data_IF_693312062912
#
_entry.id   IF_693312062912
#
_cell.length_a   1.000
_cell.length_b   1.000
_cell.length_c   1.000
_cell.angle_alpha   90.00
_cell.angle_beta   90.00
_cell.angle_gamma   90.00
#
_symmetry.space_group_name_H-M   'P 1'
#
loop_
_entity.id
_entity.type
_entity.pdbx_description
1 polymer ?
#
# COMPACT_ATOMS: atom_id res chain seq x y z
N UNK A 1 -20.72 4.93 0.65
CA UNK A 1 -19.84 4.88 1.02
C UNK A 1 -18.52 4.67 0.12
N UNK A 2 -18.40 4.32 -1.04
CA UNK A 2 -17.11 4.14 -1.46
C UNK A 2 -16.96 5.49 -2.20
N UNK A 3 -18.22 5.83 -2.82
CA UNK A 3 -18.95 7.48 -3.27
C UNK A 3 -17.78 9.01 -2.81
N UNK A 4 -17.95 8.68 -1.07
CA UNK A 4 -17.47 9.39 -0.68
C UNK A 4 -15.81 9.06 -0.52
N UNK A 5 -15.53 8.04 -0.33
CA UNK A 5 -13.80 7.84 -0.28
C UNK A 5 -13.33 8.16 -1.65
N UNK A 6 -13.75 7.92 -2.83
CA UNK A 6 -13.45 8.51 -4.17
C UNK A 6 -13.48 9.98 -3.63
N UNK A 7 -14.99 10.97 -3.46
CA UNK A 7 -14.64 12.36 -3.35
C UNK A 7 -13.54 12.92 -2.07
N UNK A 8 -13.49 12.21 -1.31
CA UNK A 8 -12.52 12.64 -0.18
C UNK A 8 -11.20 12.28 -1.16
N UNK A 9 -10.78 11.31 -1.85
CA UNK A 9 -9.06 11.37 -2.69
C UNK A 9 -9.59 12.74 -3.52
N UNK A 10 -10.25 12.84 -4.35
CA UNK A 10 -10.63 13.79 -5.54
C UNK A 10 -10.56 15.48 -4.47
N UNK A 11 -10.77 15.42 -3.65
CA UNK A 11 -10.39 16.93 -2.67
C UNK A 11 -9.33 17.39 -1.88
N UNK A 12 -8.55 16.18 -1.56
CA UNK A 12 -7.23 16.27 -1.27
C UNK A 12 -6.36 16.42 -2.51
N UNK A 13 -6.14 16.21 -3.78
CA UNK A 13 -6.18 16.63 -4.88
C UNK A 13 -6.29 17.81 -5.37
N UNK A 14 -7.28 18.11 -5.27
CA UNK A 14 -7.80 19.64 -5.54
C UNK A 14 -7.21 20.96 -4.72
N UNK A 15 -7.20 20.45 -3.24
CA UNK A 15 -6.30 21.55 -2.11
C UNK A 15 -5.18 21.57 -2.32
N UNK A 16 -4.59 20.92 -3.62
CA UNK A 16 -3.55 21.32 -3.38
C UNK A 16 -2.78 21.71 -5.15
N UNK A 17 -2.45 22.64 -5.76
CA UNK A 17 -1.79 22.98 -6.98
C UNK A 17 -1.33 21.57 -7.42
N UNK A 18 0.13 21.21 -6.49
CA UNK A 18 1.61 20.64 -6.63
C UNK A 18 1.01 19.34 -5.83
N UNK A 19 -0.41 18.85 -5.88
CA UNK A 19 -0.69 17.70 -5.13
C UNK A 19 0.57 16.79 -5.97
N UNK A 20 0.75 15.63 -5.10
CA UNK A 20 1.81 14.47 -4.85
C UNK A 20 0.25 13.49 -5.65
N UNK A 21 -0.84 13.41 -5.97
CA UNK A 21 -2.20 12.56 -6.51
C UNK A 21 -1.69 12.82 -8.13
N UNK A 22 -1.82 14.34 -8.05
CA UNK A 22 -1.24 14.74 -9.83
C UNK A 22 -0.07 13.70 -10.75
N UNK A 23 0.75 13.43 -9.95
CA UNK A 23 1.83 12.58 -10.15
C UNK A 23 1.34 11.45 -11.63
N UNK A 24 -0.44 11.15 -10.91
CA UNK A 24 -0.60 9.87 -11.73
C UNK A 24 -1.02 10.49 -13.06
N UNK A 25 -1.67 11.74 -13.31
CA UNK A 25 -2.45 12.33 -14.54
C UNK A 25 -1.30 12.80 -15.75
N UNK A 26 -0.28 13.15 -14.93
CA UNK A 26 1.15 13.59 -15.94
C UNK A 26 1.64 11.98 -15.97
N UNK A 27 1.48 11.46 -15.70
CA UNK A 27 2.28 10.31 -16.31
C UNK A 27 1.52 9.58 -17.10
N UNK A 28 -0.17 9.11 -16.89
CA UNK A 28 -0.54 8.54 -17.50
C UNK A 28 -1.37 9.53 -19.04
N UNK A 29 -1.51 10.78 -18.89
CA UNK A 29 -1.69 11.46 -20.24
C UNK A 29 -0.82 11.16 -21.03
N UNK A 30 0.65 11.69 -20.30
CA UNK A 30 2.27 11.36 -21.51
C UNK A 30 2.42 10.40 -21.77
N UNK A 31 1.76 8.98 -21.20
CA UNK A 31 1.59 7.66 -21.62
C UNK A 31 0.70 7.68 -22.81
N UNK A 32 -0.67 8.02 -22.80
CA UNK A 32 -1.54 7.99 -23.26
C UNK A 32 -1.52 8.43 -25.38
N UNK A 33 -1.01 9.82 -24.76
CA UNK A 33 -0.50 10.60 -26.45
C UNK A 33 0.70 10.29 -27.02
N UNK A 34 1.63 9.53 -26.23
CA UNK A 34 2.94 8.86 -26.79
C UNK A 34 2.83 7.60 -27.21
N UNK A 35 1.42 7.00 -26.42
CA UNK A 35 1.82 5.28 -26.96
C UNK A 35 2.34 4.87 -28.33
N UNK A 36 2.14 5.65 -29.15
CA UNK A 36 2.32 5.71 -30.96
C UNK A 36 3.72 5.88 -30.72
N UNK A 37 4.02 6.40 -30.24
CA UNK A 37 5.66 7.65 -30.37
C UNK A 37 6.99 7.12 -29.72
N UNK A 38 7.88 5.76 -30.48
CA UNK A 38 8.89 5.10 -29.71
C UNK A 38 9.97 5.95 -29.24
N UNK A 39 10.64 7.39 -29.84
CA UNK A 39 11.06 8.37 -30.01
C UNK A 39 10.90 9.13 -28.31
N UNK A 40 9.38 8.75 -27.83
CA UNK A 40 8.84 9.65 -26.61
C UNK A 40 9.64 8.84 -25.57
N UNK A 41 10.63 7.38 -25.71
CA UNK A 41 10.98 6.37 -24.58
C UNK A 41 11.84 7.68 -23.24
N UNK A 42 12.47 8.06 -23.54
CA UNK A 42 13.66 8.61 -22.70
C UNK A 42 12.16 9.34 -21.77
N UNK A 43 11.47 10.43 -22.62
CA UNK A 43 10.76 11.13 -21.53
C UNK A 43 9.46 10.08 -21.15
N UNK A 44 9.25 9.41 -21.44
CA UNK A 44 8.24 8.15 -21.33
C UNK A 44 9.15 8.03 -19.81
N UNK A 45 9.92 7.18 -19.63
CA UNK A 45 10.84 6.75 -18.82
C UNK A 45 11.12 8.14 -17.33
N UNK A 46 10.98 8.80 -18.01
CA UNK A 46 11.32 10.06 -17.05
C UNK A 46 10.21 10.60 -16.01
N UNK A 47 9.09 10.51 -17.27
CA UNK A 47 7.55 10.40 -16.62
C UNK A 47 7.20 9.48 -15.49
N UNK A 48 7.48 8.36 -16.06
CA UNK A 48 7.43 6.77 -14.97
C UNK A 48 8.27 6.93 -13.93
N UNK A 49 9.49 7.58 -13.98
CA UNK A 49 10.25 7.74 -12.82
C UNK A 49 9.77 8.74 -11.67
N UNK A 50 9.24 10.00 -12.02
CA UNK A 50 9.04 10.31 -11.06
C UNK A 50 7.11 10.39 -10.56
N UNK A 51 6.31 9.61 -11.32
CA UNK A 51 5.04 8.64 -10.65
C UNK A 51 5.87 8.08 -9.60
N UNK A 52 6.62 7.01 -10.29
CA UNK A 52 7.02 5.96 -9.02
C UNK A 52 7.53 6.49 -7.73
N UNK A 53 8.37 7.82 -7.93
CA UNK A 53 9.03 8.23 -6.87
C UNK A 53 7.80 9.09 -6.11
N UNK A 54 7.39 9.86 -6.20
CA UNK A 54 5.76 9.93 -5.71
C UNK A 54 4.87 8.97 -4.90
N UNK A 55 5.14 7.93 -5.35
CA UNK A 55 4.18 6.74 -5.10
C UNK A 55 5.37 5.83 -4.35
N UNK A 56 6.34 6.86 -3.65
CA UNK A 56 7.67 5.71 -2.77
C UNK A 56 8.45 4.78 -3.23
N UNK A 57 8.01 4.54 -4.81
CA UNK A 57 8.88 3.57 -5.22
C UNK A 57 10.50 3.05 -4.84
N UNK A 58 10.95 4.86 -5.00
CA UNK A 58 12.64 5.05 -5.53
C UNK A 58 12.83 5.52 -3.63
N UNK A 59 12.53 4.42 -2.80
CA UNK A 59 13.30 5.05 -1.49
C UNK A 59 13.17 4.06 -0.53
N UNK A 60 13.92 3.88 0.21
CA UNK A 60 14.91 2.67 1.48
C UNK A 60 15.72 1.83 0.71
N UNK A 61 14.93 0.86 0.85
CA UNK A 61 16.34 -0.63 0.23
C UNK A 61 15.42 -0.90 -1.12
N UNK A 62 14.55 -0.55 -1.51
CA UNK A 62 14.23 -0.25 -2.70
C UNK A 62 15.55 -0.75 -4.21
N UNK A 63 15.31 -1.59 -4.90
CA UNK A 63 16.34 -1.49 -5.70
C UNK A 63 16.41 -0.47 -7.06
N UNK A 64 15.11 0.65 -6.78
CA UNK A 64 15.32 1.61 -7.91
C UNK A 64 15.97 2.83 -7.03
N UNK A 65 16.36 2.35 -5.98
CA UNK A 65 16.77 4.01 -5.31
C UNK A 65 18.53 4.42 -5.59
N UNK A 66 19.03 3.54 -6.44
CA UNK A 66 20.61 3.17 -6.73
C UNK A 66 20.14 3.53 -8.13
N UNK A 67 19.33 3.61 -9.02
CA UNK A 67 19.25 3.55 -10.70
C UNK A 67 18.70 5.56 -10.49
N UNK A 68 19.40 5.92 -12.07
CA UNK A 68 18.83 6.96 -12.49
C UNK A 68 17.43 6.42 -13.38
N UNK A 69 16.66 7.29 -13.98
CA UNK A 69 15.21 6.76 -14.84
C UNK A 69 15.57 6.27 -15.75
N UNK A 70 16.19 5.60 -16.47
CA UNK A 70 16.78 5.46 -17.70
C UNK A 70 16.93 3.43 -17.31
N UNK A 71 16.59 2.92 -16.26
CA UNK A 71 16.32 1.60 -15.76
C UNK A 71 15.04 1.43 -16.20
N UNK A 72 14.05 2.41 -16.73
CA UNK A 72 13.05 2.10 -16.90
C UNK A 72 13.00 1.80 -18.74
N UNK A 73 13.71 2.09 -19.60
CA UNK A 73 13.58 1.62 -20.44
C UNK A 73 12.96 1.03 -21.30
N UNK A 74 13.63 -0.84 -20.80
CA UNK A 74 13.22 -1.80 -21.17
C UNK A 74 11.51 -2.31 -20.96
N UNK A 75 11.10 -1.16 -19.55
CA UNK A 75 10.14 -1.47 -19.25
C UNK A 75 9.12 -0.80 -20.20
N UNK A 76 9.52 0.73 -20.73
CA UNK A 76 8.79 1.57 -21.82
C UNK A 76 8.91 0.60 -23.07
N UNK A 77 9.74 0.14 -23.54
CA UNK A 77 9.59 -0.23 -24.52
C UNK A 77 8.56 -1.97 -24.67
N UNK A 78 8.39 -2.42 -23.41
CA UNK A 78 7.09 -3.55 -23.11
C UNK A 78 5.54 -2.91 -23.30
N UNK A 79 5.51 -1.78 -22.82
CA UNK A 79 4.93 -0.99 -22.48
C UNK A 79 4.33 -0.39 -23.97
N UNK A 80 5.10 -0.04 -24.65
CA UNK A 80 4.91 0.38 -25.75
C UNK A 80 4.37 -0.44 -27.14
N UNK A 81 4.51 -1.77 -26.45
CA UNK A 81 4.15 -3.11 -27.08
C UNK A 81 2.86 -3.00 -28.05
N UNK A 82 2.39 -3.22 -29.02
CA UNK A 82 1.00 -3.20 -29.67
C UNK A 82 0.46 -4.30 -29.41
N UNK A 83 0.86 -4.93 -28.66
CA UNK A 83 0.56 -6.57 -28.23
C UNK A 83 -0.68 -5.78 -27.41
N UNK A 84 -0.06 -4.98 -26.35
CA UNK A 84 -0.79 -4.54 -25.60
C UNK A 84 -2.17 -3.26 -25.35
N UNK A 85 -2.59 -3.16 -26.60
CA UNK A 85 -2.73 -2.00 -27.19
C UNK A 85 -4.61 -1.66 -26.43
N UNK A 86 -5.15 -3.40 -26.08
CA UNK A 86 -6.21 -2.97 -25.71
C UNK A 86 -6.29 -3.34 -23.99
N UNK A 87 -5.17 -2.52 -23.53
CA UNK A 87 -5.03 -2.22 -22.00
C UNK A 87 -4.78 -0.69 -21.54
N UNK A 88 -4.86 0.27 -23.27
CA UNK A 88 -5.18 1.56 -22.71
C UNK A 88 -6.30 1.90 -22.04
N UNK A 89 -6.53 2.58 -21.16
CA UNK A 89 -8.07 2.93 -20.41
C UNK A 89 -8.77 1.78 -20.77
N UNK A 90 -8.45 0.43 -20.32
CA UNK A 90 -9.56 -0.32 -20.83
C UNK A 90 -10.51 -0.22 -19.77
N UNK A 91 -11.90 -0.75 -20.01
CA UNK A 91 -13.35 -0.72 -19.95
C UNK A 91 -13.09 -1.37 -18.83
N UNK A 92 -14.55 -1.71 -17.79
CA UNK A 92 -14.66 -2.30 -16.30
C UNK A 92 -15.60 -3.92 -17.28
N UNK A 93 -16.16 -3.94 -18.82
CA UNK A 93 -16.25 -5.03 -19.22
C UNK A 93 -15.00 -5.85 -19.85
N UNK A 94 -14.12 -5.20 -20.33
CA UNK A 94 -13.02 -5.58 -20.80
C UNK A 94 -12.24 -6.41 -19.58
N UNK A 95 -12.01 -5.81 -18.57
CA UNK A 95 -11.34 -6.27 -17.20
C UNK A 95 -12.18 -7.62 -15.96
N UNK A 96 -13.35 -8.11 -17.36
CA UNK A 96 -14.13 -9.26 -17.10
C UNK A 96 -13.27 -10.23 -17.50
N UNK A 97 -12.56 -10.28 -18.95
CA UNK A 97 -12.58 -10.88 -20.13
C UNK A 97 -11.50 -11.90 -19.88
N UNK A 98 -10.98 -13.02 -19.71
CA UNK A 98 -10.35 -14.02 -19.03
C UNK A 98 -9.15 -13.53 -20.22
N UNK A 99 -9.23 -13.26 -21.29
CA UNK A 99 -8.11 -12.57 -22.14
C UNK A 99 -7.44 -11.71 -22.16
N UNK A 100 -8.15 -10.38 -21.54
CA UNK A 100 -7.45 -9.20 -21.33
C UNK A 100 -7.15 -9.66 -19.86
N UNK A 101 -7.42 -10.27 -18.82
CA UNK A 101 -6.68 -10.31 -17.20
C UNK A 101 -5.62 -11.23 -17.78
N UNK A 102 -5.49 -12.54 -18.87
CA UNK A 102 -4.15 -12.84 -18.95
C UNK A 102 -3.32 -12.04 -19.55
N UNK A 103 -3.47 -10.98 -20.72
CA UNK A 103 -2.57 -10.00 -21.40
C UNK A 103 -1.82 -8.74 -20.01
N UNK A 104 -2.50 -8.92 -19.15
CA UNK A 104 -2.21 -8.04 -17.79
C UNK A 104 -1.31 -8.90 -17.18
N UNK A 105 -1.49 -9.91 -16.72
CA UNK A 105 -0.82 -10.97 -15.99
C UNK A 105 0.61 -11.26 -16.75
N UNK A 106 0.37 -11.88 -17.85
CA UNK A 106 1.88 -11.63 -18.69
C UNK A 106 2.41 -10.12 -19.39
N UNK A 107 2.09 -9.04 -18.94
CA UNK A 107 2.61 -8.28 -19.25
C UNK A 107 3.59 -7.82 -17.87
N UNK A 108 2.90 -7.90 -16.96
CA UNK A 108 3.01 -7.13 -15.91
C UNK A 108 4.45 -8.87 -15.58
N UNK A 109 4.20 -10.29 -15.69
CA UNK A 109 5.61 -10.84 -15.66
C UNK A 109 6.65 -10.59 -16.60
N UNK A 110 6.74 -9.78 -17.86
CA UNK A 110 7.78 -8.98 -18.79
C UNK A 110 8.31 -8.41 -18.17
N UNK A 111 7.65 -7.19 -17.23
CA UNK A 111 8.17 -6.04 -16.24
C UNK A 111 8.81 -6.56 -15.16
N UNK A 112 8.20 -7.34 -14.56
CA UNK A 112 9.32 -8.33 -13.66
C UNK A 112 10.52 -8.70 -14.67
N UNK A 113 10.35 -9.29 -15.56
CA UNK A 113 11.73 -10.02 -16.05
C UNK A 113 12.50 -9.00 -16.58
N UNK A 114 12.17 -7.49 -17.31
CA UNK A 114 12.73 -6.34 -17.77
C UNK A 114 13.48 -5.64 -16.34
N UNK A 115 12.99 -5.62 -15.01
CA UNK A 115 14.13 -5.12 -13.59
C UNK A 115 14.94 -6.43 -13.67
N UNK A 116 14.56 -7.70 -13.39
CA UNK A 116 15.22 -8.21 -12.83
C UNK A 116 16.41 -8.66 -13.96
N UNK A 117 16.33 -8.62 -15.32
CA UNK A 117 17.95 -8.37 -15.96
C UNK A 117 18.77 -6.60 -16.39
N UNK A 118 17.97 -6.14 -16.08
CA UNK A 118 18.46 -4.72 -15.83
C UNK A 118 19.26 -4.97 -14.59
N UNK A 119 19.22 -5.56 -13.78
CA UNK A 119 19.39 -5.36 -12.22
C UNK A 119 20.89 -6.29 -11.63
N UNK A 120 20.98 -7.09 -13.07
CA UNK A 120 21.81 -8.32 -12.53
C UNK A 120 22.96 -7.58 -12.19
N UNK A 121 23.47 -6.33 -12.50
CA UNK A 121 24.93 -6.02 -12.47
C UNK A 121 24.83 -4.84 -11.69
N UNK A 122 25.20 -5.01 -10.21
CA UNK A 122 25.06 -3.75 -8.80
C UNK A 122 26.84 -3.28 -8.88
N UNK A 123 26.77 -2.22 -9.07
CA UNK A 123 28.33 -1.70 -9.00
C UNK A 123 29.44 -2.76 -9.44
N UNK A 124 29.49 -2.64 -10.72
CA UNK A 124 30.24 -3.82 -11.43
C UNK A 124 30.10 -5.61 -11.22
N UNK A 125 29.27 -6.03 -9.92
CA UNK A 125 28.97 -7.31 -9.41
C UNK A 125 27.91 -8.03 -9.63
N UNK A 126 28.71 -9.14 -10.15
CA UNK A 126 27.21 -9.82 -10.78
C UNK A 126 26.27 -10.11 -9.56
N UNK A 127 25.27 -10.53 -9.59
CA UNK A 127 23.31 -10.61 -8.93
C UNK A 127 22.47 -11.66 -9.28
N UNK A 128 21.57 -12.14 -8.70
CA UNK A 128 20.40 -12.55 -9.39
C UNK A 128 19.25 -11.73 -10.03
N UNK A 129 19.73 -10.49 -9.85
CA UNK A 129 18.63 -9.28 -10.32
C UNK A 129 17.53 -8.95 -9.05
N UNK A 130 16.94 -7.75 -8.96
CA UNK A 130 16.29 -7.60 -8.71
C UNK A 130 14.89 -7.98 -8.80
N UNK A 131 14.02 -8.40 -8.20
CA UNK A 131 12.64 -8.75 -8.20
C UNK A 131 11.64 -7.76 -8.02
N UNK A 132 10.96 -7.16 -8.93
CA UNK A 132 9.98 -6.13 -8.89
C UNK A 132 8.54 -6.99 -8.46
N UNK A 133 8.49 -6.21 -7.17
CA UNK A 133 7.11 -6.71 -5.96
C UNK A 133 5.61 -6.56 -6.98
N UNK A 134 4.63 -7.14 -6.35
CA UNK A 134 3.70 -7.49 -7.12
C UNK A 134 2.97 -5.62 -7.14
N UNK A 135 3.20 -4.60 -6.02
CA UNK A 135 2.99 -3.05 -5.75
C UNK A 135 3.77 -2.66 -6.73
N UNK A 136 5.12 -2.41 -7.24
CA UNK A 136 5.54 -2.20 -7.90
C UNK A 136 5.20 -2.30 -9.88
N UNK A 137 4.95 -3.14 -9.48
CA UNK A 137 4.29 -3.86 -10.84
C UNK A 137 2.83 -2.90 -12.07
N UNK A 138 2.02 -3.28 -10.15
CA UNK A 138 0.58 -3.14 -10.43
C UNK A 138 0.61 -1.20 -10.18
N UNK A 139 1.94 -0.44 -9.65
CA UNK A 139 1.80 1.03 -9.85
C UNK A 139 2.09 1.35 -11.46
N UNK A 140 2.84 0.39 -11.98
CA UNK A 140 3.64 0.77 -13.27
C UNK A 140 1.99 0.82 -14.09
N UNK A 141 1.57 -0.73 -14.34
CA UNK A 141 0.54 -0.76 -14.88
C UNK A 141 -0.76 0.31 -14.56
N UNK A 142 -1.37 0.63 -13.06
CA UNK A 142 -1.72 1.82 -13.44
C UNK A 142 -1.34 3.20 -13.47
N UNK A 143 -0.43 3.61 -13.27
CA UNK A 143 0.08 4.64 -13.81
C UNK A 143 0.59 5.34 -15.15
N UNK A 144 0.79 3.88 -16.34
CA UNK A 144 0.75 3.71 -17.42
C UNK A 144 -0.87 3.58 -18.40
N UNK A 145 -1.14 1.79 -18.27
CA UNK A 145 -1.97 1.68 -18.95
C UNK A 145 -3.26 1.97 -18.39
N UNK A 146 -3.40 2.26 -16.98
CA UNK A 146 -4.65 3.00 -16.16
C UNK A 146 -5.48 1.67 -16.29
N UNK A 147 -5.10 0.19 -16.36
CA UNK A 147 -6.07 -1.15 -16.68
C UNK A 147 -5.90 -1.75 -15.06
N UNK A 148 -5.42 -1.80 -13.91
CA UNK A 148 -5.04 -2.38 -12.83
C UNK A 148 -4.66 -1.47 -11.81
N UNK A 149 -5.47 -1.49 -10.36
CA UNK A 149 -5.26 -0.81 -9.35
C UNK A 149 -3.88 -1.15 -9.10
N UNK A 150 -3.32 -0.24 -8.06
CA UNK A 150 -1.88 -0.47 -7.28
C UNK A 150 -2.02 -1.29 -5.99
N UNK A 151 -2.23 -2.63 -6.13
CA UNK A 151 -1.62 -3.95 -5.00
C UNK A 151 -0.72 -3.21 -4.21
N UNK A 152 -0.74 -1.80 -3.67
CA UNK A 152 -0.09 -1.78 -2.18
C UNK A 152 -0.97 -1.82 -0.65
N UNK A 153 -0.36 -1.79 0.60
CA UNK A 153 -0.53 -1.81 1.69
C UNK A 153 -1.93 -1.25 1.80
N UNK A 154 -2.10 -0.14 1.09
CA UNK A 154 -3.58 0.54 1.59
C UNK A 154 -4.69 0.41 0.49
N UNK A 155 -4.60 -0.20 -0.92
CA UNK A 155 -5.21 -0.78 -1.38
C UNK A 155 -5.59 -2.31 -0.94
N UNK A 156 -4.86 -2.98 -0.64
CA UNK A 156 -5.04 -4.03 -0.26
C UNK A 156 -5.79 -4.29 0.94
N UNK A 157 -5.16 -3.69 1.99
CA UNK A 157 -6.45 -3.70 3.35
C UNK A 157 -7.87 -2.75 3.12
N UNK A 158 -7.95 -2.17 2.18
CA UNK A 158 -9.28 -1.42 1.82
C UNK A 158 -10.03 -2.24 0.96
N UNK A 159 -9.47 -3.64 -0.14
CA UNK A 159 -10.28 -4.57 -0.28
C UNK A 159 -10.71 -4.86 0.68
N UNK A 160 -9.62 -5.65 1.44
CA UNK A 160 -9.68 -6.53 2.30
C UNK A 160 -10.93 -6.20 3.49
N UNK A 161 -11.04 -4.95 3.84
CA UNK A 161 -11.83 -4.37 5.14
C UNK A 161 -13.63 -4.14 4.00
N UNK A 162 -13.94 -4.36 2.73
CA UNK A 162 -15.31 -4.34 2.40
C UNK A 162 -15.31 -5.99 1.83
N UNK A 163 -14.71 -7.10 2.57
CA UNK A 163 -14.91 -8.43 1.99
C UNK A 163 -14.98 -9.13 0.78
N UNK A 164 -14.01 -7.76 -0.04
CA UNK A 164 -13.19 -8.76 -1.42
C UNK A 164 -12.29 -9.47 -1.09
N UNK A 165 -12.28 -10.71 -1.66
CA UNK A 165 -11.73 -11.93 -1.84
C UNK A 165 -10.98 -12.59 -3.17
N UNK A 166 -10.20 -12.84 -3.75
CA UNK A 166 -8.96 -12.52 -2.98
C UNK A 166 -8.15 -11.48 -3.45
N UNK A 167 -7.74 -10.72 -2.01
CA UNK A 167 -6.63 -9.81 -2.01
C UNK A 167 -5.42 -9.38 -2.69
N UNK A 168 -4.90 -10.79 -3.58
CA UNK A 168 -3.81 -10.44 -4.11
C UNK A 168 -3.67 -10.25 -5.52
N UNK A 169 -2.86 -9.53 -5.97
CA UNK A 169 -2.70 -9.47 -7.60
C UNK A 169 -3.03 -10.97 -8.52
N UNK A 170 -4.13 -10.96 -9.04
CA UNK A 170 -4.45 -11.70 -10.07
C UNK A 170 -5.53 -11.85 -10.14
N UNK A 171 -5.94 -12.95 -11.62
CA UNK A 171 -7.28 -12.43 -12.27
C UNK A 171 -8.45 -12.85 -11.37
N UNK A 172 -8.93 -13.35 -10.65
CA UNK A 172 -9.82 -13.54 -9.32
C UNK A 172 -9.80 -12.17 -8.55
N UNK A 173 -9.02 -11.53 -8.08
CA UNK A 173 -9.12 -10.16 -7.62
C UNK A 173 -9.50 -9.00 -8.73
N UNK A 174 -8.83 -9.34 -9.60
CA UNK A 174 -9.53 -8.07 -10.81
C UNK A 174 -10.96 -8.10 -11.32
N UNK A 175 -10.98 -9.31 -11.63
CA UNK A 175 -12.32 -10.16 -11.85
C UNK A 175 -13.52 -9.49 -11.03
N UNK A 176 -13.27 -9.81 -9.42
CA UNK A 176 -14.17 -9.22 -8.30
C UNK A 176 -14.35 -7.85 -8.32
N UNK A 177 -13.30 -7.52 -8.73
CA UNK A 177 -13.10 -5.68 -8.83
C UNK A 177 -13.86 -5.30 -9.89
N UNK A 178 -13.68 -5.88 -11.15
CA UNK A 178 -14.76 -5.16 -12.21
C UNK A 178 -15.83 -5.67 -12.22
N UNK A 179 -15.84 -6.62 -11.03
CA UNK A 179 -17.36 -7.24 -11.27
C UNK A 179 -18.22 -6.14 -9.68
N UNK A 180 -17.44 -5.72 -9.20
CA UNK A 180 -17.89 -4.69 -7.68
C UNK A 180 -18.05 -3.03 -8.83
N UNK A 181 -17.01 -2.73 -10.10
CA UNK A 181 -17.42 -1.59 -10.17
C UNK A 181 -18.53 -1.56 -10.95
N UNK A 182 -18.72 -2.57 -11.63
CA UNK A 182 -20.11 -2.75 -12.80
C UNK A 182 -21.36 -2.77 -11.92
N UNK A 183 -21.54 -3.17 -10.89
CA UNK A 183 -22.81 -3.50 -9.93
C UNK A 183 -23.03 -2.81 -8.93
N UNK A 184 -21.91 -1.86 -8.24
CA UNK A 184 -22.10 -1.42 -7.29
C UNK A 184 -22.67 0.18 -7.70
N UNK A 185 -23.73 0.80 -7.30
CA UNK A 185 -23.98 2.03 -7.87
C UNK A 185 -23.15 3.48 -7.36
N UNK A 186 -22.40 3.43 -6.33
CA UNK A 186 -21.64 4.69 -6.28
C UNK A 186 -20.35 4.58 -7.28
N UNK A 187 -19.93 3.77 -8.08
CA UNK A 187 -19.31 3.63 -8.83
C UNK A 187 -19.38 4.55 -9.99
N UNK A 188 -20.58 4.15 -10.33
CA UNK A 188 -21.31 5.18 -11.50
C UNK A 188 -21.62 6.52 -10.95
N UNK A 189 -21.92 6.69 -9.68
CA UNK A 189 -22.10 7.95 -9.18
C UNK A 189 -20.87 8.92 -9.86
N UNK A 190 -20.09 8.23 -9.10
CA UNK A 190 -19.05 8.71 -9.06
C UNK A 190 -18.18 9.32 -10.19
N UNK A 191 -18.35 8.37 -11.22
CA UNK A 191 -18.39 8.38 -12.84
C UNK A 191 -18.69 9.71 -12.99
N UNK A 192 -19.92 9.28 -12.99
CA UNK A 192 -20.48 11.24 -13.58
C UNK A 192 -20.52 12.12 -12.85
N UNK A 193 -20.00 12.41 -11.31
CA UNK A 193 -19.72 13.48 -10.67
C UNK A 193 -17.93 13.70 -10.95
N UNK A 194 -17.07 12.67 -11.20
CA UNK A 194 -15.46 13.37 -12.24
C UNK A 194 -15.87 13.91 -13.33
N UNK A 195 -16.66 12.99 -13.83
CA UNK A 195 -16.51 13.54 -15.34
C UNK A 195 -16.82 15.72 -15.44
N UNK A 196 -18.34 15.36 -14.68
CA UNK A 196 -18.31 16.88 -14.51
C UNK A 196 -17.38 17.90 -14.11
N UNK A 197 -16.32 17.23 -13.35
CA UNK A 197 -15.73 17.95 -12.94
C UNK A 197 -14.18 18.23 -13.95
N UNK A 198 -14.30 17.52 -14.70
CA UNK A 198 -13.37 16.66 -16.05
C UNK A 198 -12.44 16.52 -15.53
N UNK A 199 -12.66 15.18 -14.86
CA UNK A 199 -11.54 14.01 -14.93
C UNK A 199 -12.44 13.06 -15.51
N UNK A 200 -11.46 12.61 -16.54
CA UNK A 200 -11.55 10.84 -17.37
C UNK A 200 -10.60 9.74 -16.72
N UNK A 201 -11.16 9.57 -15.47
CA UNK A 201 -10.45 8.27 -15.09
C UNK A 201 -11.04 6.98 -15.32
N UNK A 202 -10.20 6.05 -15.69
CA UNK A 202 -10.55 4.53 -15.80
C UNK A 202 -10.94 3.90 -14.76
N UNK A 203 -11.97 2.98 -14.88
CA UNK A 203 -12.13 2.18 -13.63
C UNK A 203 -11.03 1.36 -12.74
N UNK A 204 -9.91 1.05 -13.07
CA UNK A 204 -8.94 1.00 -12.44
C UNK A 204 -8.42 2.03 -11.25
N UNK A 205 -8.69 3.46 -12.16
CA UNK A 205 -7.85 4.59 -11.47
C UNK A 205 -8.99 5.08 -10.23
N UNK A 206 -10.55 4.72 -10.44
CA UNK A 206 -11.73 5.04 -9.67
C UNK A 206 -11.57 3.84 -8.19
N UNK A 207 -11.25 2.72 -8.70
CA UNK A 207 -11.19 1.44 -7.44
C UNK A 207 -9.54 1.85 -7.05
N UNK A 208 -9.05 2.06 -7.57
CA UNK A 208 -7.79 2.46 -6.43
C UNK A 208 -7.34 3.97 -5.93
N UNK A 209 -8.42 4.66 -6.29
CA UNK A 209 -8.46 5.95 -5.71
C UNK A 209 -9.44 5.55 -4.27
N UNK A 210 -10.70 4.65 -4.06
CA UNK A 210 -11.14 4.29 -3.74
C UNK A 210 -10.75 3.76 -2.35
N UNK A 211 -10.14 2.22 -2.62
CA UNK A 211 -9.63 1.22 -1.75
C UNK A 211 -8.78 2.17 -1.20
N UNK A 212 -7.48 2.61 -1.80
CA UNK A 212 -6.69 3.28 -1.29
C UNK A 212 -7.09 3.82 -0.24
N UNK A 213 -8.18 5.40 -0.18
CA UNK A 213 -8.77 5.87 0.74
C UNK A 213 -9.07 5.36 1.74
N UNK A 214 -9.70 3.74 1.86
CA UNK A 214 -10.77 3.24 2.53
C UNK A 214 -9.63 2.41 3.36
N UNK A 215 -8.04 2.25 3.06
CA UNK A 215 -7.05 1.70 3.47
C UNK A 215 -5.95 2.61 4.47
N UNK A 216 -5.87 3.74 3.73
CA UNK A 216 -5.16 4.72 4.25
C UNK A 216 -6.30 5.34 5.59
N UNK A 217 -7.50 5.44 5.44
CA UNK A 217 -8.00 5.49 6.75
C UNK A 217 -8.23 5.07 7.97
N UNK A 218 -8.33 3.27 7.47
CA UNK A 218 -8.08 2.73 8.52
C UNK A 218 -6.68 2.66 8.95
N UNK A 219 -5.48 3.09 8.53
CA UNK A 219 -4.36 3.10 9.00
C UNK A 219 -4.04 4.39 10.22
N UNK A 220 -5.12 5.46 9.41
CA UNK A 220 -4.87 6.93 10.33
C UNK A 220 -5.85 7.14 11.28
N UNK A 221 -6.74 6.35 11.54
CA UNK A 221 -7.98 6.61 12.50
C UNK A 221 -8.29 5.31 13.28
N UNK A 222 -7.68 4.46 13.74
CA UNK A 222 -7.47 2.68 14.10
C UNK A 222 -8.65 2.83 14.93
N UNK A 223 -9.08 3.92 15.50
CA UNK A 223 -10.35 3.94 16.81
C UNK A 223 -11.81 3.67 16.47
N UNK A 224 -11.95 4.41 15.00
CA UNK A 224 -13.34 4.32 14.30
C UNK A 224 -13.90 3.05 14.04
N UNK A 225 -13.12 1.69 13.52
CA UNK A 225 -13.80 0.77 12.66
C UNK A 225 -13.93 -0.28 13.86
N UNK A 226 -14.54 0.13 15.01
CA UNK A 226 -15.10 -0.84 16.00
C UNK A 226 -16.81 -0.26 16.09
N UNK A 227 -17.33 -0.05 14.82
CA UNK A 227 -18.91 -0.41 14.34
C UNK A 227 -19.39 -1.74 14.34
N UNK A 228 -19.68 -2.29 15.42
CA UNK A 228 -20.65 -3.20 15.43
C UNK A 228 -20.89 -3.96 14.19
N UNK A 229 -20.25 -5.25 13.91
CA UNK A 229 -20.38 -6.77 13.68
C UNK A 229 -21.17 -7.51 14.91
N UNK A 230 -22.65 -7.74 14.30
CA UNK A 230 -23.18 -8.49 15.76
C UNK A 230 -22.30 -10.01 15.25
N UNK A 231 -22.10 -10.34 16.22
CA UNK A 231 -21.51 -12.18 16.83
C UNK A 231 -22.73 -12.58 16.58
N UNK A 232 -22.96 -13.76 15.32
CA UNK A 232 -24.22 -14.69 15.13
C UNK A 232 -23.57 -15.60 16.44
N UNK A 233 -23.86 -16.23 16.93
CA UNK A 233 -23.46 -17.62 17.44
C UNK A 233 -23.13 -18.63 16.74
N UNK A 234 -21.69 -19.47 16.88
CA UNK A 234 -22.00 -20.68 16.87
C UNK A 234 -21.48 -21.90 17.97
N UNK A 235 -21.77 -22.87 17.93
CA UNK A 235 -21.75 -23.23 19.50
C UNK A 235 -20.87 -24.39 19.77
N UNK A 236 -20.51 -24.50 21.55
CA UNK A 236 -19.80 -25.66 21.99
C UNK A 236 -19.20 -26.77 21.80
N UNK A 237 -18.20 -27.08 21.65
CA UNK A 237 -17.76 -28.22 21.55
C UNK A 237 -16.18 -28.60 22.51
N UNK A 238 -16.05 -29.75 23.44
CA UNK A 238 -14.90 -29.79 24.10
C UNK A 238 -14.24 -30.80 23.62
N UNK A 239 -12.94 -30.97 24.14
CA UNK A 239 -11.77 -32.02 24.09
C UNK A 239 -10.29 -31.58 24.26
N UNK A 240 -9.56 -31.94 25.11
CA UNK A 240 -8.31 -31.76 25.60
C UNK A 240 -7.42 -32.53 24.83
N UNK A 241 -6.26 -32.44 24.59
CA UNK A 241 -4.91 -33.17 25.24
C UNK A 241 -3.85 -32.17 25.20
N UNK A 242 -3.15 -32.83 26.25
CA UNK A 242 -1.49 -32.16 26.61
C UNK A 242 -0.87 -33.10 26.08
N UNK A 243 0.25 -31.97 25.80
CA UNK A 243 1.77 -32.83 25.61
C UNK A 243 2.84 -31.42 25.92
N UNK A 244 3.77 -31.73 26.73
CA UNK A 244 4.83 -30.55 26.98
C UNK A 244 5.84 -31.03 26.13
N UNK A 245 6.35 -29.80 25.42
CA UNK A 245 8.06 -30.57 25.09
C UNK A 245 8.32 -28.65 24.76
N UNK A 246 9.28 -28.19 25.54
CA UNK A 246 9.57 -26.56 25.55
C UNK A 246 10.27 -26.25 24.65
N UNK A 247 9.51 -25.31 24.55
CA UNK A 247 9.96 -23.49 23.48
C UNK A 247 9.35 -22.44 24.06
N UNK A 248 9.93 -21.14 23.43
CA UNK A 248 9.67 -20.22 24.37
C UNK A 248 8.30 -19.72 23.33
N UNK A 249 7.28 -19.01 24.24
CA UNK A 249 6.14 -18.47 23.44
C UNK A 249 6.47 -17.68 21.77
N UNK A 250 6.42 -18.23 20.97
CA UNK A 250 6.27 -17.39 19.59
C UNK A 250 5.05 -16.26 19.77
N UNK A 251 5.38 -15.03 20.31
CA UNK A 251 4.11 -14.77 20.07
C UNK A 251 3.97 -13.84 18.64
N UNK A 252 3.73 -12.82 18.44
CA UNK A 252 3.39 -11.92 17.18
C UNK A 252 4.49 -10.93 17.50
N UNK A 253 5.08 -10.30 15.92
CA UNK A 253 6.07 -9.07 16.54
C UNK A 253 5.31 -7.59 17.23
N UNK A 254 3.74 -8.16 17.14
CA UNK A 254 3.72 -6.72 17.97
C UNK A 254 3.02 -6.87 19.25
N UNK A 255 2.60 -8.39 19.84
CA UNK A 255 2.82 -9.37 21.26
C UNK A 255 4.11 -8.79 21.63
N UNK A 256 5.30 -8.82 21.32
CA UNK A 256 6.71 -8.78 21.43
C UNK A 256 7.28 -7.09 22.32
N UNK A 257 6.23 -6.54 21.24
CA UNK A 257 6.33 -5.00 21.63
C UNK A 257 5.83 -4.84 22.61
N UNK A 258 4.47 -5.25 22.75
CA UNK A 258 3.10 -5.22 23.90
C UNK A 258 4.24 -4.98 25.06
N UNK A 259 4.72 -6.61 25.58
CA UNK A 259 5.06 -7.41 26.51
C UNK A 259 6.50 -6.40 26.96
N UNK A 260 6.89 -6.08 25.51
CA UNK A 260 8.39 -5.82 26.05
C UNK A 260 8.16 -3.94 26.63
N UNK A 261 6.87 -3.33 26.37
CA UNK A 261 6.52 -1.95 27.04
C UNK A 261 6.23 -2.24 28.69
N UNK A 262 5.38 -3.37 28.86
CA UNK A 262 4.64 -3.44 29.93
C UNK A 262 5.75 -3.41 30.86
N UNK A 263 6.34 -4.50 30.50
CA UNK A 263 8.10 -4.80 31.29
C UNK A 263 8.53 -3.41 31.76
N UNK A 264 9.03 -2.68 30.96
CA UNK A 264 9.65 -1.43 31.45
C UNK A 264 8.74 -0.78 32.30
N UNK A 265 7.62 -0.34 31.83
CA UNK A 265 6.83 0.19 32.39
C UNK A 265 6.76 -0.51 33.93
N UNK A 266 6.39 -1.43 34.46
CA UNK A 266 6.63 -2.35 35.26
C UNK A 266 7.61 -2.45 36.47
N UNK A 267 8.61 -2.38 35.86
CA UNK A 267 10.15 -2.29 36.30
C UNK A 267 10.67 -1.00 36.90
N UNK A 268 9.83 0.17 35.96
CA UNK A 268 10.20 1.57 36.20
C UNK A 268 9.23 2.31 37.64
N UNK A 269 8.05 1.49 37.73
CA UNK A 269 6.95 1.52 38.85
C UNK A 269 7.56 0.89 40.14
N UNK A 270 8.25 -0.65 39.82
CA UNK A 270 9.02 -1.22 40.93
C UNK A 270 10.15 -0.29 41.86
N UNK A 271 10.59 0.57 40.68
CA UNK A 271 11.59 1.19 40.85
C UNK A 271 11.51 2.88 41.60
N UNK A 272 10.11 3.33 41.94
CA UNK A 272 9.54 4.30 42.45
C UNK A 272 9.49 5.56 41.37
N UNK A 273 9.75 5.48 39.86
CA UNK A 273 10.04 6.41 39.08
C UNK A 273 8.33 6.33 39.07
N UNK A 274 7.71 7.79 39.12
CA UNK A 274 6.58 8.02 38.23
C UNK A 274 5.67 8.01 36.76
N UNK A 275 6.93 7.72 36.33
CA UNK A 275 6.69 7.84 34.57
C UNK A 275 8.00 7.60 33.96
N UNK A 276 7.89 7.05 32.62
CA UNK A 276 9.00 6.52 31.85
C UNK A 276 8.84 7.36 30.16
N UNK A 277 9.53 7.58 29.99
CA UNK A 277 9.58 7.78 28.66
C UNK A 277 10.21 6.76 27.65
N UNK A 278 9.88 6.10 26.73
CA UNK A 278 9.81 5.40 25.46
C UNK A 278 10.07 5.81 24.13
N UNK A 279 11.14 5.38 23.78
CA UNK A 279 11.33 5.99 22.32
C UNK A 279 11.12 4.72 21.26
N UNK A 280 10.58 4.78 20.09
CA UNK A 280 10.63 3.75 19.18
C UNK A 280 12.02 3.19 18.68
N UNK A 281 12.72 3.90 18.51
CA UNK A 281 13.82 3.83 18.07
C UNK A 281 15.18 2.25 18.99
N UNK A 282 14.28 2.96 20.39
CA UNK A 282 15.32 2.58 21.30
C UNK A 282 14.93 0.86 21.52
N UNK A 283 13.04 0.89 21.67
CA UNK A 283 12.28 -0.77 21.77
C UNK A 283 13.00 -1.44 20.20
N UNK A 284 12.96 -0.50 19.45
CA UNK A 284 13.38 -1.33 17.79
C UNK A 284 14.91 -1.76 17.91
N UNK A 285 15.57 -1.10 18.97
CA UNK A 285 17.19 -1.60 19.04
C UNK A 285 16.96 -2.91 19.59
N UNK A 286 16.05 -2.82 21.47
CA UNK A 286 16.03 -3.57 22.39
C UNK A 286 15.34 -5.28 21.43
N UNK A 287 14.34 -5.09 20.67
CA UNK A 287 13.53 -6.33 20.06
C UNK A 287 14.39 -6.85 18.93
N UNK A 288 15.08 -6.35 18.85
CA UNK A 288 15.94 -6.20 16.93
C UNK A 288 15.05 -5.98 15.87
N UNK A 289 14.13 -5.09 16.14
CA UNK A 289 12.84 -4.90 15.15
C UNK A 289 13.51 -3.33 14.63
N UNK A 290 14.91 -3.25 14.02
CA UNK A 290 14.97 -1.86 13.82
C UNK A 290 14.44 -1.36 12.49
N UNK A 291 13.57 -1.98 11.68
CA UNK A 291 12.71 -1.74 10.13
C UNK A 291 11.46 -2.00 10.44
N UNK A 292 10.56 -1.91 11.64
CA UNK A 292 9.31 -2.07 11.76
C UNK A 292 8.71 -1.17 13.07
N UNK A 293 9.30 0.33 12.32
CA UNK A 293 8.49 0.98 13.36
C UNK A 293 7.07 1.44 13.40
N UNK A 294 6.30 1.11 12.42
CA UNK A 294 4.53 1.20 12.11
C UNK A 294 4.24 0.21 13.41
N UNK A 295 4.87 -1.35 13.07
CA UNK A 295 3.99 -1.79 14.28
C UNK A 295 4.59 -1.73 15.82
N UNK A 296 5.70 -1.08 15.75
CA UNK A 296 6.28 -0.38 17.05
C UNK A 296 5.22 0.92 17.69
N UNK A 297 5.08 2.22 16.68
CA UNK A 297 4.68 3.21 17.20
C UNK A 297 2.89 2.82 17.73
N UNK A 298 3.00 1.78 16.68
CA UNK A 298 0.72 1.46 16.34
C UNK A 298 1.15 0.60 17.77
N UNK A 299 2.07 0.04 18.42
CA UNK A 299 1.69 -0.57 19.59
C UNK A 299 2.00 0.13 21.39
N UNK A 300 2.67 1.38 20.89
CA UNK A 300 2.82 2.09 21.69
C UNK A 300 1.92 3.06 21.57
N UNK A 301 0.80 3.61 21.26
CA UNK A 301 0.02 4.52 21.13
C UNK A 301 -1.41 3.34 21.56
N UNK A 302 -1.08 2.13 21.25
CA UNK A 302 -2.62 1.32 21.89
C UNK A 302 -2.46 0.69 23.80
N UNK A 303 -1.03 0.80 23.60
CA UNK A 303 -1.08 0.54 25.18
C UNK A 303 -1.20 1.93 26.02
N UNK A 304 -1.35 3.59 25.31
CA UNK A 304 -1.49 4.45 26.28
C UNK A 304 -2.92 3.97 27.21
N UNK A 305 -3.25 4.58 28.31
CA UNK A 305 -4.06 4.79 29.31
C UNK A 305 -4.16 6.46 29.77
N UNK A 306 -4.94 6.06 30.96
CA UNK A 306 -5.30 7.79 31.52
C UNK A 306 -3.66 8.21 32.03
N UNK A 307 -3.16 9.65 31.80
CA UNK A 307 -1.91 10.12 32.72
C UNK A 307 -0.80 9.52 31.68
N UNK A 308 -1.30 8.99 31.06
CA UNK A 308 0.36 9.33 29.51
C UNK A 308 0.02 9.93 28.75
N UNK A 309 1.21 10.58 27.94
CA UNK A 309 1.72 11.76 26.88
C UNK A 309 2.45 11.64 26.31
N UNK A 310 1.68 11.76 24.98
CA UNK A 310 2.94 11.94 23.68
C UNK A 310 3.36 13.41 23.83
N UNK A 311 4.97 12.79 23.70
CA UNK A 311 5.81 13.57 24.13
C UNK A 311 6.76 14.48 22.62
N UNK A 312 6.42 13.38 21.47
CA UNK A 312 7.02 13.42 20.55
C UNK A 312 6.47 12.82 19.22
N UNK A 313 5.66 12.82 18.28
CA UNK A 313 5.05 12.25 17.09
C UNK A 313 5.34 13.51 16.27
N UNK A 314 5.82 13.11 14.57
CA UNK A 314 5.86 13.59 13.13
C UNK A 314 4.34 13.71 12.80
N UNK A 315 3.66 14.32 11.85
CA UNK A 315 2.65 14.20 11.40
C UNK A 315 2.04 13.25 11.06
N UNK A 316 3.33 11.89 10.69
CA UNK A 316 2.38 10.32 10.51
C UNK A 316 1.78 9.61 11.37
N UNK A 317 2.54 10.27 12.92
CA UNK A 317 2.31 9.24 13.89
C UNK A 317 3.67 7.93 13.44
N UNK A 318 3.96 7.57 12.73
CA UNK A 318 5.27 6.84 12.56
C UNK A 318 6.45 6.55 12.21
N UNK A 319 7.01 6.59 13.08
CA UNK A 319 8.06 7.12 13.17
C UNK A 319 9.91 6.54 14.33
N UNK A 320 10.76 6.25 13.99
CA UNK A 320 11.72 5.82 15.06
C UNK A 320 12.26 7.00 16.25
N UNK A 321 11.78 8.20 15.91
CA UNK A 321 11.77 9.39 17.11
C UNK A 321 10.12 9.31 17.91
N UNK A 322 9.28 8.70 17.51
CA UNK A 322 7.90 8.53 18.24
C UNK A 322 8.42 8.28 19.95
N UNK A 323 8.04 9.23 21.01
CA UNK A 323 8.09 9.56 22.04
C UNK A 323 7.22 9.32 23.19
N UNK A 324 6.64 8.76 23.96
CA UNK A 324 5.40 8.72 24.69
C UNK A 324 5.99 8.29 26.12
N UNK A 325 5.09 9.52 27.08
CA UNK A 325 5.61 9.22 28.47
C UNK A 325 4.43 8.18 28.63
N UNK A 326 5.04 7.61 29.83
CA UNK A 326 3.71 6.56 30.64
C UNK A 326 4.13 6.55 31.92
N UNK A 327 2.53 6.45 32.39
CA UNK A 327 2.68 6.62 33.87
C UNK A 327 2.90 5.11 34.36
N UNK A 328 3.19 4.86 35.22
CA UNK A 328 3.88 3.87 35.91
C UNK A 328 3.03 3.27 37.15
N UNK A 329 2.19 3.90 37.24
CA UNK A 329 0.97 3.53 38.83
C UNK A 329 0.25 3.18 38.05
N UNK A 330 -0.46 2.69 36.87
CA UNK A 330 -1.33 2.47 36.25
C UNK A 330 -1.96 0.70 36.73
#
# INVERSE_FOLDING_TARGET
MFYEKILTYISLTEADENARYKSWDHCHTFFLEHKDYPEAKDLLSLHLAFYLASWGMLRGNAFLLQKDYRVHLPVVDILLDSHYSQLWNCSAELLRQAETLSLILECAQRIRSAYRNKTKFVNGKESSGAVASDTLVTKILLGTFGCTPAYDRYFCSGIVAVGLRPSSFGKGSLAALANLYMTHPDFAKAEETLRSKGFDYSPAKILDMCFWQIGYDLESTPDLVRLEIPKEANPVGEGHIVSAVGEAPVGTDAERVREYIHQQIQQSGLAGIPTIDLVAKEIGRALQMNNRYPTICNAMYRLMGPGDAVIYAPKSGKSSLVRIRYNTRR
#
